data_IF_244674471163
#
_entry.id   IF_244674471163
#
_cell.length_a   1.000
_cell.length_b   1.000
_cell.length_c   1.000
_cell.angle_alpha   90.00
_cell.angle_beta   90.00
_cell.angle_gamma   90.00
#
_symmetry.space_group_name_H-M   'P 1'
#
loop_
_entity.id
_entity.type
_entity.pdbx_description
1 polymer ?
#
# COMPACT_ATOMS: atom_id res chain seq x y z
N UNK A 1 -11.55 5.15 -11.17
CA UNK A 1 -11.44 5.99 -9.59
C UNK A 1 -10.50 5.02 -8.87
N UNK A 2 -10.03 6.14 -8.06
CA UNK A 2 -8.95 5.90 -7.30
C UNK A 2 -9.26 5.11 -5.61
N UNK A 3 -10.08 4.31 -5.81
CA UNK A 3 -10.47 3.76 -4.57
C UNK A 3 -9.59 2.69 -3.98
N UNK A 4 -8.38 2.47 -4.45
CA UNK A 4 -7.29 1.55 -3.40
C UNK A 4 -6.57 3.03 -2.97
N UNK A 5 -6.32 3.82 -3.35
CA UNK A 5 -5.33 5.37 -3.40
C UNK A 5 -5.85 5.47 -1.19
N UNK A 6 -7.50 6.13 -1.77
CA UNK A 6 -8.42 6.25 -0.92
C UNK A 6 -8.52 5.75 0.28
N UNK A 7 -8.78 4.39 0.28
CA UNK A 7 -9.22 3.35 1.22
C UNK A 7 -8.15 2.63 1.83
N UNK A 8 -7.45 1.67 0.65
CA UNK A 8 -6.99 0.64 0.87
C UNK A 8 -5.08 0.53 1.05
N UNK A 9 -4.53 1.74 0.39
CA UNK A 9 -3.34 2.31 0.48
C UNK A 9 -2.46 2.49 1.72
N UNK A 10 -1.51 1.50 1.87
CA UNK A 10 -0.64 1.63 3.26
C UNK A 10 -0.48 3.04 3.48
N UNK A 11 0.15 3.75 2.50
CA UNK A 11 0.71 5.26 2.76
C UNK A 11 -0.76 6.12 3.20
N UNK A 12 -1.80 6.02 2.84
CA UNK A 12 -2.88 6.84 3.19
C UNK A 12 -3.70 6.33 4.53
N UNK A 13 -3.70 5.14 4.70
CA UNK A 13 -3.47 4.69 6.05
C UNK A 13 -3.23 5.09 7.45
N UNK A 14 -1.42 5.52 6.66
CA UNK A 14 -0.39 5.87 8.04
C UNK A 14 -0.95 6.99 8.11
N UNK A 15 -1.19 8.04 6.98
CA UNK A 15 -1.51 9.43 7.28
C UNK A 15 -2.61 9.65 7.44
N UNK A 16 -3.58 9.08 7.41
CA UNK A 16 -5.10 9.19 8.21
C UNK A 16 -4.79 9.01 9.82
N UNK A 17 -4.11 7.86 10.10
CA UNK A 17 -3.82 7.63 11.65
C UNK A 17 -3.29 8.96 12.04
N UNK A 18 -1.76 9.17 11.43
CA UNK A 18 -0.59 9.75 11.74
C UNK A 18 -1.85 11.56 12.34
N UNK A 19 -2.97 11.70 10.89
CA UNK A 19 -3.59 12.71 11.39
C UNK A 19 -4.63 12.36 12.33
N UNK A 20 -5.07 11.89 12.88
CA UNK A 20 -5.61 11.62 14.33
C UNK A 20 -5.43 12.17 15.12
N UNK A 21 -3.94 11.18 15.41
CA UNK A 21 -2.60 11.73 16.36
C UNK A 21 -2.88 12.73 16.56
N UNK A 22 -2.72 14.01 15.64
CA UNK A 22 -2.27 15.23 15.35
C UNK A 22 -3.45 15.84 15.88
N UNK A 23 -4.90 15.31 15.53
CA UNK A 23 -6.07 15.92 15.96
C UNK A 23 -5.90 15.84 17.44
N UNK A 24 -5.79 14.85 18.04
CA UNK A 24 -6.09 14.24 19.39
C UNK A 24 -4.86 15.18 20.09
N UNK A 25 -3.47 15.21 19.81
CA UNK A 25 -2.84 16.28 20.83
C UNK A 25 -2.80 17.86 20.17
N UNK A 26 -2.83 18.19 18.97
CA UNK A 26 -3.01 19.61 18.80
C UNK A 26 -4.18 19.96 18.47
N UNK A 27 -5.28 19.25 18.48
CA UNK A 27 -7.24 19.64 18.11
C UNK A 27 -6.62 19.88 16.50
N UNK A 28 -7.85 20.41 16.12
CA UNK A 28 -8.22 20.76 15.09
C UNK A 28 -7.42 21.87 13.78
N UNK A 29 -7.64 22.00 13.17
CA UNK A 29 -7.04 22.79 11.84
C UNK A 29 -6.38 24.38 12.64
N UNK A 30 -7.72 24.95 13.17
CA UNK A 30 -7.90 25.87 13.83
C UNK A 30 -6.49 26.32 14.71
N UNK A 31 -6.58 25.24 15.56
CA UNK A 31 -5.73 25.19 16.72
C UNK A 31 -4.41 24.49 16.59
N UNK A 32 -4.15 24.15 15.57
CA UNK A 32 -3.20 23.61 15.13
C UNK A 32 -2.06 24.76 14.29
N UNK A 33 -2.68 25.65 13.63
CA UNK A 33 -2.15 27.02 12.89
C UNK A 33 -2.08 28.02 14.05
N UNK A 34 -2.51 27.97 15.09
CA UNK A 34 -2.45 28.66 16.23
C UNK A 34 -1.04 28.78 17.13
N UNK A 35 -1.28 27.25 17.48
CA UNK A 35 -0.36 26.03 17.68
C UNK A 35 1.73 26.54 16.95
N UNK A 36 0.99 25.99 15.46
CA UNK A 36 2.36 26.48 14.16
C UNK A 36 3.04 28.00 14.59
N UNK A 37 1.85 28.95 14.84
CA UNK A 37 2.44 30.49 14.64
C UNK A 37 2.84 31.13 16.14
N UNK A 38 2.49 30.17 17.48
CA UNK A 38 2.88 30.39 18.35
C UNK A 38 4.19 30.58 18.75
N UNK A 39 4.97 30.86 19.76
CA UNK A 39 6.62 31.19 19.86
C UNK A 39 6.97 29.60 20.49
N UNK A 40 8.10 29.45 20.25
CA UNK A 40 8.64 28.34 20.97
C UNK A 40 8.69 28.85 22.03
N UNK A 41 8.37 28.14 23.08
CA UNK A 41 8.12 27.62 24.63
C UNK A 41 7.83 25.79 24.82
N UNK A 42 7.87 26.31 26.32
CA UNK A 42 7.78 24.59 26.59
C UNK A 42 6.88 23.51 26.23
N UNK A 43 5.28 24.50 26.53
CA UNK A 43 4.00 23.90 26.18
C UNK A 43 3.95 23.15 24.65
N UNK A 44 4.78 24.05 23.57
CA UNK A 44 5.00 23.71 22.01
C UNK A 44 5.89 22.66 22.01
N UNK A 45 7.30 22.81 22.29
CA UNK A 45 8.09 21.43 22.65
C UNK A 45 7.42 20.43 23.03
N UNK A 46 6.58 20.31 24.48
CA UNK A 46 6.40 19.16 24.31
C UNK A 46 4.95 18.49 23.60
N UNK A 47 3.99 19.24 23.52
CA UNK A 47 3.07 18.52 22.34
C UNK A 47 4.05 18.14 21.00
N UNK A 48 5.11 18.78 20.62
CA UNK A 48 5.59 18.13 19.31
C UNK A 48 6.26 16.88 19.50
N UNK A 49 7.21 16.78 20.60
CA UNK A 49 7.54 15.75 20.96
C UNK A 49 6.50 14.79 22.01
N UNK A 50 5.71 14.70 22.19
CA UNK A 50 4.41 13.60 22.36
C UNK A 50 3.86 13.23 20.81
N UNK A 51 3.57 14.04 20.21
CA UNK A 51 3.11 13.84 19.00
C UNK A 51 4.21 12.79 18.24
N UNK A 52 5.21 13.11 17.92
CA UNK A 52 6.51 12.32 17.32
C UNK A 52 6.52 10.84 18.03
N UNK A 53 6.63 11.44 19.36
CA UNK A 53 6.59 9.64 20.14
C UNK A 53 5.91 8.98 19.88
N UNK A 54 4.48 9.44 20.22
CA UNK A 54 3.17 8.69 19.19
C UNK A 54 3.42 8.21 17.97
N UNK A 55 3.67 8.89 16.81
CA UNK A 55 4.24 8.66 15.83
C UNK A 55 5.02 7.08 15.38
N UNK A 56 6.20 7.52 15.63
CA UNK A 56 7.35 6.48 16.47
C UNK A 56 6.61 5.20 16.97
N UNK A 57 6.22 5.23 17.84
CA UNK A 57 4.79 4.03 18.50
C UNK A 57 4.67 2.96 17.46
N UNK A 58 3.93 4.16 16.51
CA UNK A 58 2.88 3.31 15.74
C UNK A 58 3.21 2.74 14.53
N UNK A 59 5.07 3.61 14.12
CA UNK A 59 5.78 3.00 12.96
C UNK A 59 6.63 1.85 13.03
N UNK A 60 6.75 1.96 14.43
CA UNK A 60 7.28 0.68 15.04
C UNK A 60 6.37 -0.52 15.15
N UNK A 61 5.15 -0.09 15.74
CA UNK A 61 4.29 -1.07 15.71
C UNK A 61 3.89 -1.23 14.21
N UNK A 62 3.55 -0.96 13.54
CA UNK A 62 3.47 -1.92 12.37
C UNK A 62 3.95 -1.32 10.97
N UNK A 63 4.94 -0.55 10.46
CA UNK A 63 5.72 -0.79 9.63
C UNK A 63 6.88 -1.77 9.99
N UNK A 64 7.47 -1.61 11.75
CA UNK A 64 8.60 -2.24 11.85
C UNK A 64 8.10 -4.06 12.06
N UNK A 65 6.89 -3.90 12.47
CA UNK A 65 6.12 -5.25 12.69
C UNK A 65 6.02 -6.18 11.34
N UNK A 66 6.32 -6.26 10.41
CA UNK A 66 6.99 -6.39 8.74
C UNK A 66 7.36 -7.60 8.94
N UNK A 67 8.69 -7.60 9.90
CA UNK A 67 9.54 -8.13 9.86
C UNK A 67 9.29 -9.79 10.24
N UNK A 68 8.00 -9.89 10.85
CA UNK A 68 7.33 -10.77 11.89
C UNK A 68 6.88 -11.80 10.41
N UNK A 69 6.52 -11.40 9.37
CA UNK A 69 5.87 -11.94 8.47
C UNK A 69 6.71 -13.27 7.80
N UNK A 70 8.33 -12.94 7.85
CA UNK A 70 9.49 -13.30 7.05
C UNK A 70 10.32 -14.19 8.01
N UNK A 71 9.85 -14.35 9.31
CA UNK A 71 10.44 -14.93 10.42
C UNK A 71 9.30 -15.46 11.74
N UNK A 72 9.97 -16.73 12.01
CA UNK A 72 9.15 -17.01 13.27
C UNK A 72 9.20 -15.60 14.41
N UNK A 73 7.62 -15.54 14.70
CA UNK A 73 7.17 -14.19 14.98
C UNK A 73 7.90 -14.66 16.91
N UNK A 74 7.24 -15.39 17.63
CA UNK A 74 8.00 -15.86 18.80
C UNK A 74 9.43 -15.44 19.11
N UNK A 75 9.77 -16.46 18.64
CA UNK A 75 11.68 -16.79 18.33
C UNK A 75 11.82 -15.35 18.49
N UNK A 76 11.47 -14.56 16.90
CA UNK A 76 12.15 -13.37 16.65
C UNK A 76 11.98 -12.11 17.86
N UNK A 77 10.57 -11.93 17.95
CA UNK A 77 10.61 -11.11 19.40
C UNK A 77 10.82 -11.35 20.72
N UNK A 78 10.87 -12.56 21.18
CA UNK A 78 12.29 -12.78 21.87
C UNK A 78 13.39 -12.38 21.84
N UNK A 79 14.02 -12.35 20.74
CA UNK A 79 15.69 -12.41 20.20
C UNK A 79 15.76 -10.94 20.15
N UNK A 80 14.75 -10.31 19.41
CA UNK A 80 14.88 -8.78 19.48
C UNK A 80 15.29 -7.86 21.17
N UNK A 81 13.98 -8.46 21.63
CA UNK A 81 14.36 -7.65 23.45
C UNK A 81 15.47 -8.20 24.18
N UNK A 82 16.11 -9.30 24.03
CA UNK A 82 17.43 -9.75 24.41
C UNK A 82 18.20 -9.05 23.85
N UNK A 83 18.36 -8.41 22.95
CA UNK A 83 19.23 -7.69 21.94
C UNK A 83 20.53 -9.43 21.24
N UNK A 84 19.44 -10.46 21.09
CA UNK A 84 20.36 -11.54 20.53
C UNK A 84 19.77 -11.66 18.91
N UNK A 85 18.91 -10.66 18.30
CA UNK A 85 18.34 -11.44 17.30
C UNK A 85 19.25 -10.49 16.34
N UNK A 86 20.01 -11.41 14.93
CA UNK A 86 20.53 -11.19 13.83
C UNK A 86 20.51 -9.65 13.35
N UNK A 87 21.94 -8.67 13.72
CA UNK A 87 21.67 -7.31 12.60
C UNK A 87 20.73 -6.71 11.39
N UNK A 88 20.85 -7.77 10.34
CA UNK A 88 19.73 -7.53 9.53
C UNK A 88 18.45 -7.71 10.36
N UNK A 89 17.91 -7.96 11.07
CA UNK A 89 16.33 -7.80 11.68
C UNK A 89 16.62 -6.52 12.01
N UNK A 90 17.35 -5.99 13.16
CA UNK A 90 17.34 -4.79 13.50
C UNK A 90 17.27 -3.84 12.26
N UNK A 91 18.28 -3.92 11.19
CA UNK A 91 18.34 -2.51 10.45
C UNK A 91 17.37 -2.45 9.39
N UNK A 92 16.50 -3.88 8.93
CA UNK A 92 14.91 -3.78 8.77
C UNK A 92 13.76 -3.05 9.13
N UNK A 93 14.04 -3.50 10.65
CA UNK A 93 12.83 -2.53 11.18
C UNK A 93 12.79 -1.19 11.47
N UNK A 94 14.36 -0.94 11.45
CA UNK A 94 14.98 0.67 11.70
C UNK A 94 14.90 1.43 10.44
N UNK A 95 14.77 0.78 9.29
CA UNK A 95 14.55 1.14 7.83
C UNK A 95 12.99 1.17 7.73
N UNK A 96 12.16 0.30 7.80
CA UNK A 96 10.70 -0.14 7.71
C UNK A 96 9.90 0.79 8.92
N UNK A 97 9.90 1.21 9.83
CA UNK A 97 9.85 2.11 11.01
C UNK A 97 10.20 3.71 10.94
N UNK A 98 11.29 4.00 10.19
CA UNK A 98 11.95 5.60 9.79
C UNK A 98 11.25 5.32 8.60
N UNK A 99 10.86 4.80 7.48
CA UNK A 99 10.00 5.18 6.30
C UNK A 99 8.94 5.39 6.35
N UNK A 100 8.10 4.47 7.64
CA UNK A 100 6.75 5.10 7.78
C UNK A 100 6.75 6.14 8.19
N UNK A 101 7.50 6.01 9.19
CA UNK A 101 7.20 7.81 10.45
C UNK A 101 7.95 8.84 9.36
N UNK A 102 8.54 9.16 8.45
CA UNK A 102 8.58 9.98 7.32
C UNK A 102 7.47 10.50 6.54
N UNK A 103 7.66 9.17 6.21
CA UNK A 103 6.29 9.21 5.04
C UNK A 103 4.82 9.33 5.66
N UNK A 104 4.55 8.73 6.42
CA UNK A 104 3.12 9.62 7.07
C UNK A 104 3.45 10.38 7.70
N UNK A 105 4.76 10.78 8.51
CA UNK A 105 4.48 11.86 8.97
C UNK A 105 4.90 13.28 8.38
N UNK A 106 5.60 13.40 7.56
CA UNK A 106 6.33 14.52 6.87
C UNK A 106 6.03 14.48 5.82
N UNK A 107 6.12 13.36 4.93
CA UNK A 107 6.02 13.69 3.22
C UNK A 107 4.66 13.67 2.56
N UNK A 108 3.64 12.83 3.45
CA UNK A 108 2.50 12.50 3.19
C UNK A 108 2.00 12.45 1.62
N UNK A 109 1.31 13.98 1.04
CA UNK A 109 0.96 14.21 -0.29
C UNK A 109 1.96 14.13 -1.23
N UNK A 110 3.39 14.92 -0.41
CA UNK A 110 4.43 14.72 -1.62
C UNK A 110 4.52 12.75 -2.00
N UNK A 111 4.86 11.80 -1.21
CA UNK A 111 4.97 10.82 -1.73
C UNK A 111 3.81 10.32 -2.60
N UNK A 112 2.22 10.60 -2.51
CA UNK A 112 1.80 10.47 -3.73
C UNK A 112 1.60 11.57 -4.81
N UNK A 113 2.13 12.12 -4.79
CA UNK A 113 2.29 13.46 -6.18
C UNK A 113 3.72 12.85 -6.93
N UNK A 114 4.94 12.77 -6.34
CA UNK A 114 6.24 12.84 -6.60
C UNK A 114 6.39 11.72 -6.78
N UNK A 115 6.40 10.79 -5.82
CA UNK A 115 7.28 9.38 -5.65
C UNK A 115 6.57 7.87 -5.64
N UNK A 116 5.19 8.38 -5.59
CA UNK A 116 4.30 7.10 -6.47
C UNK A 116 4.12 7.28 -7.94
N UNK A 117 4.54 6.68 -8.84
CA UNK A 117 3.94 6.40 -9.88
C UNK A 117 2.54 5.97 -10.35
N UNK A 118 1.99 5.19 -9.60
CA UNK A 118 0.49 4.79 -9.36
C UNK A 118 -0.67 5.99 -9.74
N UNK A 119 -0.81 7.38 -8.96
CA UNK A 119 -1.38 8.48 -9.39
C UNK A 119 -1.13 8.69 -11.00
N UNK A 120 -0.18 9.13 -11.62
CA UNK A 120 -0.12 9.16 -13.12
C UNK A 120 -0.60 7.82 -13.79
N UNK A 121 -0.20 6.61 -13.35
CA UNK A 121 -0.74 6.16 -14.40
C UNK A 121 -2.38 5.90 -14.25
N UNK A 122 -3.24 6.15 -13.22
CA UNK A 122 -4.56 5.90 -13.05
C UNK A 122 -4.88 7.10 -13.57
N UNK A 123 -3.91 8.15 -13.19
CA UNK A 123 -4.35 9.49 -14.30
C UNK A 123 -4.85 9.85 -16.13
N UNK A 124 -3.68 8.64 -16.12
CA UNK A 124 -3.88 8.24 -17.51
C UNK A 124 -4.90 7.41 -18.21
N UNK A 125 -5.61 6.70 -17.45
CA UNK A 125 -6.52 5.94 -17.50
C UNK A 125 -8.18 6.12 -17.13
N UNK A 126 -8.03 7.64 -16.64
CA UNK A 126 -9.29 8.46 -16.51
C UNK A 126 -9.54 9.14 -17.96
N UNK A 127 -11.20 9.25 -18.02
CA UNK A 127 -11.81 9.70 -19.10
C UNK A 127 -12.84 10.47 -18.70
N UNK A 128 -13.68 11.70 -19.56
CA UNK A 128 -15.09 12.05 -19.02
C UNK A 128 -15.73 11.30 -18.30
N UNK A 129 -16.16 10.13 -18.71
CA UNK A 129 -17.07 9.17 -17.99
C UNK A 129 -16.76 8.69 -16.65
N UNK A 130 -15.39 8.91 -16.02
CA UNK A 130 -14.88 8.53 -14.75
C UNK A 130 -15.20 9.05 -14.06
N UNK A 131 -15.75 8.25 -12.82
CA UNK A 131 -16.09 8.85 -11.19
C UNK A 131 -15.15 9.02 -10.49
N UNK A 132 -15.27 10.99 -10.17
CA UNK A 132 -14.24 11.60 -9.84
C UNK A 132 -14.88 12.16 -8.60
N UNK A 133 -14.63 12.63 -7.32
CA UNK A 133 -14.99 13.57 -6.25
C UNK A 133 -15.03 15.10 -7.57
N UNK A 134 -16.50 15.25 -7.68
CA UNK A 134 -16.50 16.73 -8.30
C UNK A 134 -17.32 18.16 -7.66
N UNK A 135 -16.16 19.21 -7.88
CA UNK A 135 -17.36 20.41 -7.21
C UNK A 135 -18.30 21.25 -8.41
N UNK A 136 -19.80 21.32 -7.66
CA UNK A 136 -20.89 21.74 -8.75
C UNK A 136 -19.64 23.24 -9.02
N UNK A 137 -19.76 23.53 -9.90
CA UNK A 137 -19.22 25.14 -9.87
C UNK A 137 -20.51 26.34 -10.46
N UNK A 138 -20.84 25.67 -11.39
CA UNK A 138 -22.51 26.71 -11.55
C UNK A 138 -23.66 26.59 -10.17
N UNK A 139 -23.43 25.84 -9.31
CA UNK A 139 -24.22 25.89 -8.33
C UNK A 139 -23.34 26.55 -7.28
N UNK A 140 -22.34 26.25 -6.84
CA UNK A 140 -21.35 26.67 -5.97
C UNK A 140 -20.71 28.91 -5.93
N UNK A 141 -20.44 28.82 -7.96
CA UNK A 141 -20.16 30.27 -8.06
C UNK A 141 -20.83 30.77 -7.91
N UNK A 142 -20.84 32.68 -8.12
CA UNK A 142 -19.61 33.31 -7.49
C UNK A 142 -20.05 33.03 -5.46
N UNK A 143 -18.62 32.97 -5.13
CA UNK A 143 -18.75 32.17 -3.77
C UNK A 143 -18.90 33.58 -2.95
N UNK A 144 -19.09 33.60 -1.27
CA UNK A 144 -19.25 34.34 -0.84
C UNK A 144 -19.29 33.87 0.38
N UNK A 145 -19.94 34.68 1.64
CA UNK A 145 -19.83 34.65 3.04
C UNK A 145 -21.35 34.43 3.07
N UNK A 146 -21.98 33.58 4.24
CA UNK A 146 -23.56 33.79 4.38
C UNK A 146 -24.14 34.97 4.35
N UNK A 147 -23.37 35.98 5.17
CA UNK A 147 -24.08 37.18 5.34
C UNK A 147 -24.01 38.08 3.86
N UNK A 148 -23.23 37.78 3.39
CA UNK A 148 -22.84 38.52 1.50
C UNK A 148 -24.24 38.33 0.77
N UNK A 149 -24.56 36.35 1.53
CA UNK A 149 -25.59 35.77 0.32
C UNK A 149 -27.13 36.48 0.70
N UNK A 150 -27.01 36.29 2.34
CA UNK A 150 -28.02 37.14 2.92
C UNK A 150 -29.09 38.77 2.57
N UNK A 151 -27.75 39.49 2.66
CA UNK A 151 -27.16 41.01 1.57
C UNK A 151 -27.52 40.65 0.32
N UNK A 152 -27.72 40.12 -0.58
CA UNK A 152 -27.43 39.94 -1.66
C UNK A 152 -28.21 38.70 -2.25
N UNK A 153 -29.51 38.12 -2.37
CA UNK A 153 -30.28 37.21 -2.67
C UNK A 153 -29.79 36.48 -4.15
N UNK A 154 -29.49 35.86 -4.51
CA UNK A 154 -29.17 35.52 -5.95
C UNK A 154 -27.78 36.07 -6.73
N UNK A 155 -27.27 37.02 -6.04
CA UNK A 155 -25.77 37.04 -6.01
C UNK A 155 -24.89 36.75 -5.97
N UNK A 156 -25.08 35.50 -5.47
CA UNK A 156 -23.89 34.31 -4.87
C UNK A 156 -24.35 32.85 -4.74
N UNK A 157 -23.37 32.08 -4.69
CA UNK A 157 -23.68 30.89 -5.37
C UNK A 157 -24.11 29.70 -3.52
N UNK A 158 -23.95 28.87 -3.81
CA UNK A 158 -23.88 27.69 -2.74
C UNK A 158 -22.82 27.78 -2.10
N UNK A 159 -21.70 28.05 -2.01
CA UNK A 159 -20.63 27.79 -1.79
C UNK A 159 -20.22 29.16 -0.38
N UNK A 160 -19.93 28.97 0.92
CA UNK A 160 -19.97 30.22 1.55
C UNK A 160 -18.29 30.27 2.30
N UNK A 161 -17.43 29.62 1.15
CA UNK A 161 -15.98 29.58 0.72
C UNK A 161 -15.60 29.26 2.64
N UNK A 162 -16.42 28.38 3.36
CA UNK A 162 -15.78 28.11 5.21
C UNK A 162 -14.62 27.20 4.62
N UNK A 163 -13.69 26.79 3.44
CA UNK A 163 -12.48 25.76 3.48
C UNK A 163 -12.64 24.61 4.04
N UNK A 164 -13.70 24.12 4.52
CA UNK A 164 -14.20 23.06 5.13
C UNK A 164 -13.06 21.70 4.32
N UNK A 165 -13.86 21.86 3.40
CA UNK A 165 -13.54 20.60 2.38
C UNK A 165 -11.74 20.68 2.24
N UNK A 166 -11.10 21.59 2.34
CA UNK A 166 -9.66 22.10 1.99
C UNK A 166 -8.78 21.55 3.69
N UNK A 167 -9.83 21.70 4.59
CA UNK A 167 -9.11 21.81 5.66
C UNK A 167 -9.17 20.05 6.66
N UNK A 168 -10.23 18.91 5.76
CA UNK A 168 -10.36 17.69 5.97
C UNK A 168 -9.84 17.06 4.78
N UNK A 169 -9.10 17.35 3.85
CA UNK A 169 -8.29 16.96 3.04
C UNK A 169 -7.24 16.72 2.97
N UNK A 170 -6.49 15.07 3.26
CA UNK A 170 -5.59 14.69 3.79
C UNK A 170 -4.53 14.85 2.77
N UNK A 171 -4.43 15.11 1.37
CA UNK A 171 -3.72 15.59 0.22
C UNK A 171 -3.43 17.32 0.65
N UNK A 172 -4.32 18.50 1.16
CA UNK A 172 -4.18 19.53 1.29
C UNK A 172 -4.85 19.99 0.03
N UNK A 173 -5.64 19.15 -0.90
CA UNK A 173 -6.15 19.97 -2.02
C UNK A 173 -7.23 20.97 -1.90
N UNK A 174 -7.46 21.97 -2.72
CA UNK A 174 -8.52 22.43 -3.20
C UNK A 174 -9.34 21.94 -4.21
N UNK A 175 -10.33 20.99 -4.05
CA UNK A 175 -11.29 20.78 -5.21
C UNK A 175 -11.86 21.47 -5.68
N UNK A 176 -12.56 22.74 -5.01
CA UNK A 176 -12.95 23.63 -5.88
C UNK A 176 -12.70 23.97 -7.14
N UNK A 177 -11.16 24.02 -7.22
CA UNK A 177 -10.28 24.40 -8.72
C UNK A 177 -10.21 23.07 -9.69
N UNK A 178 -11.37 22.45 -9.63
CA UNK A 178 -11.31 21.52 -10.39
C UNK A 178 -10.53 19.64 -9.88
N UNK A 179 -10.96 18.73 -11.25
CA UNK A 179 -9.53 17.68 -10.61
C UNK A 179 -8.46 17.87 -10.58
N UNK A 180 -7.79 17.46 -9.59
CA UNK A 180 -6.30 17.30 -9.69
C UNK A 180 -5.68 16.03 -8.92
N UNK A 181 -4.52 16.02 -9.73
CA UNK A 181 -3.85 14.54 -9.45
C UNK A 181 -3.53 14.06 -7.68
N UNK A 182 -3.79 15.22 -6.71
CA UNK A 182 -3.61 15.12 -5.60
C UNK A 182 -4.80 14.37 -4.76
N UNK A 183 -5.79 14.35 -5.71
CA UNK A 183 -7.35 14.16 -4.71
C UNK A 183 -6.75 12.46 -5.06
N UNK A 184 -6.83 12.02 -3.86
CA UNK A 184 -7.21 10.30 -3.78
C UNK A 184 -8.72 9.81 -3.83
N UNK A 185 -10.03 10.65 -3.78
CA UNK A 185 -11.15 10.48 -3.84
C UNK A 185 -11.46 9.28 -2.82
N UNK A 186 -11.35 9.91 -1.73
CA UNK A 186 -11.81 9.51 -0.43
C UNK A 186 -12.99 9.86 0.17
N UNK A 187 -13.73 10.92 -0.60
CA UNK A 187 -14.54 11.36 -0.11
C UNK A 187 -14.79 12.48 1.18
N UNK A 188 -14.03 12.43 1.97
CA UNK A 188 -14.04 13.66 3.02
C UNK A 188 -14.32 15.12 3.04
N UNK A 189 -14.68 15.29 2.00
CA UNK A 189 -14.67 17.15 1.30
C UNK A 189 -16.68 17.06 0.75
N UNK A 190 -16.80 15.45 0.73
CA UNK A 190 -18.52 15.82 0.33
C UNK A 190 -19.02 15.66 1.66
N UNK A 191 -18.56 14.98 2.77
CA UNK A 191 -19.37 15.11 4.25
C UNK A 191 -19.05 16.04 4.91
N UNK A 192 -18.12 16.98 4.37
CA UNK A 192 -17.51 17.63 5.42
C UNK A 192 -18.26 19.29 4.38
N UNK A 193 -18.85 19.26 3.14
CA UNK A 193 -19.71 20.14 2.56
C UNK A 193 -21.02 19.83 3.26
N UNK A 194 -21.51 18.48 2.93
CA UNK A 194 -23.02 18.33 3.05
C UNK A 194 -23.29 18.71 4.69
N UNK A 195 -22.62 18.30 5.78
CA UNK A 195 -22.12 18.81 7.28
C UNK A 195 -22.80 20.31 7.32
N UNK A 196 -21.61 21.11 6.38
CA UNK A 196 -22.17 22.33 6.51
C UNK A 196 -23.01 23.22 5.74
N UNK A 197 -23.49 22.40 4.56
CA UNK A 197 -24.59 22.93 3.67
C UNK A 197 -26.07 22.63 4.35
N UNK A 198 -25.87 21.34 5.18
CA UNK A 198 -27.20 20.96 6.26
C UNK A 198 -27.66 22.37 7.49
N UNK A 199 -26.16 22.63 8.08
CA UNK A 199 -26.31 23.79 9.39
C UNK A 199 -26.61 25.02 8.60
N UNK A 200 -26.85 25.69 7.28
CA UNK A 200 -26.98 26.71 6.65
C UNK A 200 -28.22 26.91 6.21
N UNK A 201 -28.62 25.41 6.13
CA UNK A 201 -30.58 25.06 4.82
C UNK A 201 -29.96 25.11 3.97
N UNK A 202 -28.86 25.09 3.07
CA UNK A 202 -28.97 24.58 1.63
C UNK A 202 -29.01 23.29 0.94
N UNK A 203 -29.29 23.02 -0.36
CA UNK A 203 -29.33 21.43 -0.39
C UNK A 203 -27.80 21.11 -0.50
N UNK A 204 -27.92 19.95 0.15
CA UNK A 204 -26.90 18.79 0.12
C UNK A 204 -26.26 18.34 -1.43
N UNK A 205 -25.09 17.86 -1.33
CA UNK A 205 -24.44 17.07 -3.06
C UNK A 205 -23.67 18.58 -3.63
N UNK A 206 -23.12 19.72 -3.01
CA UNK A 206 -22.48 20.81 -3.87
C UNK A 206 -21.08 19.76 -4.37
N UNK A 207 -20.46 19.02 -3.53
CA UNK A 207 -19.40 18.51 -3.46
C UNK A 207 -19.81 16.98 -3.62
N UNK A 208 -19.83 16.15 -4.62
CA UNK A 208 -20.53 15.02 -5.03
C UNK A 208 -19.83 14.02 -5.65
N UNK A 209 -19.56 12.91 -5.88
CA UNK A 209 -19.09 11.93 -6.88
C UNK A 209 -19.90 11.78 -8.41
N UNK A 210 -19.41 12.75 -9.33
CA UNK A 210 -19.68 12.88 -10.47
C UNK A 210 -19.00 12.23 -11.77
N UNK A 211 -19.04 12.27 -12.86
CA UNK A 211 -18.35 12.00 -14.22
C UNK A 211 -18.25 13.09 -14.56
N UNK A 212 -17.50 13.71 -15.05
CA UNK A 212 -17.15 15.53 -15.94
C UNK A 212 -18.71 15.46 -17.20
N UNK A 213 -18.67 14.19 -17.74
CA UNK A 213 -20.06 14.06 -18.74
C UNK A 213 -20.96 14.55 -18.04
N UNK A 214 -21.29 13.69 -16.88
CA UNK A 214 -22.44 14.45 -16.17
C UNK A 214 -22.75 15.43 -14.97
N UNK A 215 -21.62 16.18 -15.17
CA UNK A 215 -21.29 17.64 -14.27
C UNK A 215 -22.00 18.39 -14.94
N UNK A 216 -21.40 18.45 -16.43
CA UNK A 216 -21.96 19.14 -17.72
C UNK A 216 -23.36 19.03 -17.82
N UNK A 217 -23.93 17.64 -18.18
CA UNK A 217 -25.83 17.72 -18.05
C UNK A 217 -26.09 17.98 -17.02
N UNK A 218 -25.61 18.09 -15.56
CA UNK A 218 -26.47 18.47 -15.01
C UNK A 218 -26.56 20.34 -15.33
N UNK A 219 -25.29 20.96 -15.14
CA UNK A 219 -24.89 21.76 -15.32
C UNK A 219 -26.39 22.90 -16.33
N UNK A 220 -26.48 21.94 -17.71
CA UNK A 220 -27.26 21.97 -18.51
C UNK A 220 -29.14 22.23 -18.08
N UNK A 221 -29.22 21.24 -16.97
CA UNK A 221 -30.49 20.72 -16.46
C UNK A 221 -31.36 19.61 -16.83
N UNK A 222 -29.90 18.74 -17.74
CA UNK A 222 -30.37 17.47 -17.91
C UNK A 222 -30.30 16.33 -17.38
N UNK A 223 -30.83 15.12 -16.90
CA UNK A 223 -30.39 14.04 -16.10
C UNK A 223 -29.29 13.42 -15.92
N UNK A 224 -28.69 13.52 -15.45
CA UNK A 224 -27.42 12.43 -15.39
C UNK A 224 -27.46 11.40 -15.84
N UNK A 225 -27.03 10.66 -16.30
CA UNK A 225 -26.62 9.13 -16.98
C UNK A 225 -27.05 7.96 -15.94
N UNK A 226 -27.63 7.25 -16.18
CA UNK A 226 -27.61 5.90 -15.09
C UNK A 226 -26.50 5.52 -15.21
N UNK A 227 -26.22 4.87 -13.81
CA UNK A 227 -25.32 4.41 -13.41
C UNK A 227 -25.09 3.10 -13.62
N UNK A 228 -26.09 1.85 -13.91
CA UNK A 228 -25.82 0.61 -14.71
C UNK A 228 -25.05 0.84 -16.27
N UNK A 229 -25.56 2.09 -17.06
CA UNK A 229 -24.84 2.39 -18.08
C UNK A 229 -23.48 2.77 -18.38
N UNK A 230 -23.23 3.58 -17.01
CA UNK A 230 -21.64 3.88 -16.71
C UNK A 230 -20.85 2.59 -16.00
N UNK A 231 -21.32 1.55 -15.89
CA UNK A 231 -20.57 0.50 -15.54
C UNK A 231 -20.37 -0.42 -16.89
N UNK A 232 -21.98 -0.65 -17.46
CA UNK A 232 -21.56 -1.11 -18.96
C UNK A 232 -20.92 -1.11 -19.98
N UNK A 233 -19.95 -0.27 -19.98
CA UNK A 233 -19.16 -0.34 -21.30
C UNK A 233 -17.66 -0.71 -21.40
N UNK A 234 -17.47 -1.18 -22.70
CA UNK A 234 -16.60 -1.50 -23.22
C UNK A 234 -15.12 -2.16 -22.48
N UNK A 235 -14.78 -0.87 -22.30
CA UNK A 235 -13.22 -0.29 -21.47
C UNK A 235 -13.78 -0.95 -20.21
N UNK A 236 -14.78 -0.94 -19.40
CA UNK A 236 -14.77 -1.84 -17.67
C UNK A 236 -14.49 -2.74 -17.91
N UNK A 237 -14.96 -3.56 -19.42
CA UNK A 237 -15.32 -4.71 -19.24
C UNK A 237 -14.06 -5.08 -19.83
N UNK A 238 -13.58 -4.71 -20.52
CA UNK A 238 -11.61 -4.68 -21.10
C UNK A 238 -10.65 -5.00 -19.95
N UNK A 239 -11.37 -4.08 -19.04
CA UNK A 239 -10.10 -3.68 -17.85
C UNK A 239 -10.16 -4.99 -16.29
N UNK A 240 -11.65 -5.21 -16.57
CA UNK A 240 -12.11 -6.77 -15.49
C UNK A 240 -11.75 -7.56 -16.14
N UNK A 241 -11.92 -8.38 -17.36
CA UNK A 241 -11.45 -9.30 -18.25
C UNK A 241 -9.98 -9.44 -18.23
N UNK A 242 -8.95 -8.59 -18.51
CA UNK A 242 -7.43 -8.34 -17.94
C UNK A 242 -7.20 -8.78 -16.48
N UNK A 243 -7.85 -8.42 -15.65
CA UNK A 243 -7.55 -8.04 -14.36
C UNK A 243 -8.05 -9.62 -13.64
N UNK A 244 -9.15 -9.81 -14.32
CA UNK A 244 -9.74 -11.54 -13.45
C UNK A 244 -8.74 -12.60 -14.61
N UNK A 245 -8.27 -12.37 -15.57
CA UNK A 245 -7.45 -12.98 -16.39
C UNK A 245 -5.93 -13.48 -15.69
N UNK A 246 -5.35 -12.30 -15.52
CA UNK A 246 -4.48 -12.34 -14.68
C UNK A 246 -4.34 -12.96 -13.11
N UNK A 247 -5.05 -12.69 -11.86
CA UNK A 247 -5.85 -13.30 -11.18
C UNK A 247 -5.94 -14.70 -11.59
N UNK A 248 -6.76 -14.78 -11.99
CA UNK A 248 -7.18 -16.73 -12.39
C UNK A 248 -5.75 -17.44 -12.51
N UNK A 249 -4.96 -17.08 -14.02
CA UNK A 249 -3.63 -17.59 -14.37
C UNK A 249 -3.17 -17.47 -12.91
N UNK A 250 -2.70 -16.36 -11.71
CA UNK A 250 -2.14 -16.76 -10.35
C UNK A 250 -2.45 -17.85 -9.45
N UNK A 251 -3.66 -17.85 -9.37
CA UNK A 251 -4.35 -18.83 -8.56
C UNK A 251 -4.76 -20.24 -9.69
N UNK A 252 -4.12 -20.56 -10.58
CA UNK A 252 -3.82 -21.59 -11.50
C UNK A 252 -2.26 -22.23 -11.49
N UNK A 253 -1.35 -21.07 -11.35
CA UNK A 253 -0.23 -21.05 -11.56
C UNK A 253 0.05 -21.92 -9.81
N UNK A 254 -0.40 -21.04 -8.83
CA UNK A 254 -0.10 -20.99 -7.44
C UNK A 254 -0.61 -22.80 -7.11
N UNK A 255 -1.90 -22.89 -8.06
CA UNK A 255 -2.35 -24.26 -7.44
C UNK A 255 -1.77 -25.40 -7.93
N UNK A 256 -1.12 -25.30 -9.35
CA UNK A 256 -0.26 -26.44 -9.85
C UNK A 256 1.30 -26.79 -9.58
N UNK A 257 1.92 -25.65 -9.02
CA UNK A 257 3.01 -25.52 -8.28
C UNK A 257 3.24 -26.76 -7.78
N UNK A 258 4.78 -26.98 -8.11
CA UNK A 258 5.59 -28.42 -7.55
C UNK A 258 5.58 -27.71 -6.07
N UNK A 259 5.05 -28.71 -4.93
CA UNK A 259 5.32 -28.27 -3.37
C UNK A 259 6.65 -29.21 -2.46
N UNK A 260 7.18 -29.45 -3.77
CA UNK A 260 8.95 -29.89 -3.80
C UNK A 260 9.86 -29.72 -4.79
N UNK A 261 10.65 -29.33 -3.90
CA UNK A 261 11.80 -28.28 -4.94
C UNK A 261 13.43 -28.80 -4.52
N UNK A 262 14.02 -28.88 -5.86
CA UNK A 262 15.32 -29.86 -5.68
C UNK A 262 16.08 -28.74 -6.87
N UNK A 263 17.48 -28.84 -6.44
CA UNK A 263 18.62 -27.59 -6.78
C UNK A 263 19.77 -28.13 -6.50
N UNK A 264 20.16 -28.48 -7.45
CA UNK A 264 21.68 -29.33 -7.67
C UNK A 264 22.35 -28.32 -8.29
N UNK A 265 23.74 -27.79 -7.18
CA UNK A 265 24.52 -26.92 -7.60
C UNK A 265 26.39 -27.76 -7.40
N UNK A 266 27.27 -27.86 -8.42
CA UNK A 266 28.38 -28.11 -8.45
C UNK A 266 29.31 -27.86 -7.41
N UNK A 267 29.83 -28.04 -6.97
CA UNK A 267 31.14 -27.65 -6.41
C UNK A 267 32.13 -27.13 -7.55
N UNK A 268 32.51 -25.97 -7.37
CA UNK A 268 33.52 -25.62 -8.87
C UNK A 268 35.04 -25.72 -7.99
N UNK A 269 35.16 -25.62 -6.90
CA UNK A 269 37.22 -25.47 -5.71
C UNK A 269 37.17 -26.73 -5.23
N UNK A 270 37.50 -28.36 -5.60
CA UNK A 270 37.78 -28.44 -7.25
C UNK A 270 37.18 -29.12 -7.93
N UNK A 271 37.11 -28.34 -8.99
CA UNK A 271 35.86 -28.95 -10.49
C UNK A 271 35.91 -30.68 -10.25
N UNK A 272 36.91 -31.54 -10.10
CA UNK A 272 36.69 -32.42 -9.99
C UNK A 272 37.94 -33.03 -9.06
N UNK A 273 38.15 -34.51 -8.71
CA UNK A 273 39.17 -34.96 -7.60
C UNK A 273 38.96 -36.44 -8.68
N UNK A 274 40.65 -36.56 -8.90
CA UNK A 274 40.67 -37.94 -9.59
C UNK A 274 41.23 -38.86 -8.40
N UNK A 275 40.65 -40.23 -8.21
CA UNK A 275 40.79 -41.31 -7.45
C UNK A 275 42.11 -42.05 -7.75
N UNK A 276 42.72 -42.35 -6.48
CA UNK A 276 43.90 -43.29 -7.04
C UNK A 276 43.90 -44.84 -7.56
N UNK A 277 42.22 -44.69 -7.95
CA UNK A 277 41.70 -46.38 -9.11
C UNK A 277 41.79 -46.00 -10.17
N UNK A 278 41.51 -44.34 -10.34
CA UNK A 278 41.60 -43.98 -11.83
C UNK A 278 40.23 -43.40 -11.60
N UNK A 279 39.43 -43.51 -11.24
CA UNK A 279 37.84 -42.58 -10.80
C UNK A 279 37.60 -41.44 -10.70
N UNK A 280 36.57 -40.56 -10.70
CA UNK A 280 36.33 -39.42 -11.30
C UNK A 280 35.03 -39.04 -10.42
N UNK A 281 35.75 -38.29 -8.92
CA UNK A 281 34.88 -37.48 -8.47
C UNK A 281 34.18 -36.55 -8.37
N UNK A 282 33.22 -36.30 -8.60
CA UNK A 282 32.15 -34.88 -8.30
C UNK A 282 31.67 -34.48 -7.22
N UNK A 283 32.21 -33.31 -6.39
CA UNK A 283 31.14 -32.66 -5.76
C UNK A 283 29.83 -31.92 -6.03
N UNK A 284 28.43 -32.42 -5.25
CA UNK A 284 27.27 -31.35 -5.40
C UNK A 284 26.62 -31.09 -4.44
N UNK A 285 26.27 -29.68 -4.55
CA UNK A 285 25.88 -29.29 -2.98
C UNK A 285 23.90 -29.41 -3.98
N UNK A 286 22.87 -30.46 -3.19
CA UNK A 286 21.83 -30.49 -3.64
C UNK A 286 20.92 -29.95 -2.09
N UNK A 287 20.22 -28.84 -2.38
CA UNK A 287 18.90 -28.23 -1.47
C UNK A 287 17.76 -29.10 -2.12
N UNK A 288 17.02 -29.65 -1.08
CA UNK A 288 16.20 -30.08 -1.00
C UNK A 288 14.74 -29.20 -0.48
N UNK A 289 13.94 -28.60 -0.64
CA UNK A 289 12.76 -28.04 -0.44
C UNK A 289 11.62 -29.15 0.03
N UNK A 290 11.20 -28.62 1.00
CA UNK A 290 9.78 -29.48 1.54
C UNK A 290 8.55 -28.52 1.93
N UNK A 291 7.83 -28.38 0.31
CA UNK A 291 6.72 -26.90 1.07
C UNK A 291 5.08 -27.78 1.54
N UNK A 292 5.11 -28.96 1.62
CA UNK A 292 4.44 -29.76 2.37
C UNK A 292 4.33 -29.82 3.97
N UNK A 293 2.89 -29.57 4.66
CA UNK A 293 2.94 -29.58 6.33
C UNK A 293 3.51 -31.02 6.91
N UNK A 294 4.16 -31.78 5.95
CA UNK A 294 4.39 -33.42 6.21
C UNK A 294 5.37 -34.01 5.95
N UNK A 295 6.57 -34.57 6.23
CA UNK A 295 7.59 -35.19 5.98
C UNK A 295 7.04 -35.96 4.93
N UNK A 296 8.69 -35.82 3.55
CA UNK A 296 8.40 -36.38 2.49
C UNK A 296 9.76 -37.09 2.19
N UNK A 297 9.90 -38.56 1.92
CA UNK A 297 10.63 -39.66 1.85
C UNK A 297 10.84 -38.91 0.12
N UNK A 298 12.31 -38.74 -0.44
CA UNK A 298 12.96 -38.41 -1.47
C UNK A 298 14.10 -39.56 -2.05
N UNK A 299 13.88 -39.73 -2.90
CA UNK A 299 14.95 -40.75 -3.63
C UNK A 299 15.99 -39.87 -4.79
N UNK A 300 17.08 -39.57 -4.29
CA UNK A 300 17.68 -39.22 -5.41
C UNK A 300 18.86 -40.18 -6.14
N UNK A 301 18.77 -39.79 -6.89
CA UNK A 301 19.50 -40.92 -8.77
C UNK A 301 20.34 -40.10 -9.57
N UNK A 302 21.02 -40.85 -9.86
CA UNK A 302 21.58 -40.62 -11.32
C UNK A 302 21.35 -41.05 -12.34
N UNK A 303 20.98 -40.41 -13.59
CA UNK A 303 20.41 -41.01 -14.74
C UNK A 303 21.70 -40.92 -15.89
N UNK A 304 22.03 -41.52 -16.58
CA UNK A 304 22.72 -41.42 -18.18
C UNK A 304 24.20 -42.10 -17.70
N UNK A 305 24.33 -42.28 -16.39
CA UNK A 305 26.17 -42.92 -15.98
C UNK A 305 25.26 -43.87 -15.20
N UNK A 306 26.19 -45.08 -16.18
CA UNK A 306 25.58 -46.73 -15.67
C UNK A 306 26.44 -47.19 -14.62
N UNK A 307 27.49 -46.56 -14.16
CA UNK A 307 28.66 -46.90 -13.22
C UNK A 307 28.88 -46.03 -12.17
N UNK A 308 27.83 -44.80 -12.50
CA UNK A 308 27.86 -43.82 -11.37
C UNK A 308 27.25 -44.33 -9.90
N UNK A 309 27.76 -43.38 -8.90
CA UNK A 309 27.74 -44.16 -7.74
C UNK A 309 27.82 -42.78 -7.01
N UNK A 310 26.82 -42.65 -5.62
CA UNK A 310 26.56 -41.46 -4.87
C UNK A 310 26.83 -42.35 -3.68
N UNK A 311 27.10 -41.04 -2.88
CA UNK A 311 27.42 -41.11 -1.02
C UNK A 311 27.55 -40.23 -0.85
N UNK A 312 27.26 -39.23 0.67
CA UNK A 312 26.49 -38.02 1.56
C UNK A 312 27.86 -38.13 2.06
N UNK A 313 28.12 -37.19 2.28
CA UNK A 313 29.31 -36.14 3.36
C UNK A 313 30.83 -37.51 2.63
N UNK A 314 31.87 -36.70 3.64
CA UNK A 314 33.65 -37.09 3.25
C UNK A 314 33.65 -38.19 3.15
N UNK A 315 33.17 -39.30 3.99
CA UNK A 315 33.91 -40.62 4.70
C UNK A 315 33.51 -41.55 4.37
N UNK A 316 33.07 -41.93 3.38
CA UNK A 316 32.53 -43.60 2.65
C UNK A 316 32.30 -43.92 1.57
N UNK A 317 33.34 -43.35 0.40
CA UNK A 317 33.46 -44.44 -0.97
C UNK A 317 32.72 -46.39 -0.87
N UNK A 318 32.61 -46.25 0.45
CA UNK A 318 32.45 -47.83 0.57
C UNK A 318 30.71 -48.37 0.92
N UNK A 319 29.94 -47.09 1.18
CA UNK A 319 28.31 -47.17 0.70
C UNK A 319 28.01 -46.51 -0.36
N UNK A 320 28.39 -46.07 -1.27
CA UNK A 320 28.24 -45.42 -2.55
C UNK A 320 27.07 -46.47 -3.16
N UNK A 321 25.76 -45.76 -3.34
CA UNK A 321 24.83 -46.60 -3.94
C UNK A 321 24.42 -45.67 -5.14
N UNK A 322 23.53 -46.43 -5.66
CA UNK A 322 22.75 -45.66 -7.29
C UNK A 322 21.39 -44.67 -6.61
N UNK A 323 21.00 -44.88 -5.66
CA UNK A 323 19.93 -43.96 -5.15
C UNK A 323 20.14 -43.84 -3.64
N UNK A 324 19.70 -42.33 -3.02
CA UNK A 324 20.19 -42.49 -1.73
C UNK A 324 18.39 -41.43 -1.27
N UNK A 325 17.99 -42.39 -0.58
CA UNK A 325 16.61 -42.00 0.10
C UNK A 325 16.95 -40.81 1.28
N UNK A 326 15.95 -39.70 1.64
CA UNK A 326 16.24 -38.74 2.36
C UNK A 326 15.17 -38.42 3.05
N UNK A 327 14.99 -38.74 3.49
CA UNK A 327 13.61 -37.82 4.30
C UNK A 327 13.48 -36.45 4.84
N UNK A 328 12.80 -35.93 4.47
CA UNK A 328 12.73 -34.12 4.23
C UNK A 328 11.51 -33.20 5.37
N UNK A 329 11.72 -32.66 6.02
CA UNK A 329 11.20 -32.40 7.04
C UNK A 329 10.22 -31.09 6.47
N UNK A 330 9.25 -30.59 6.46
CA UNK A 330 8.34 -29.81 6.44
C UNK A 330 9.14 -28.44 6.35
#
# INVERSE_FOLDING_TARGET
GRVWCGYACPQTVWTDLFLHVERWIDGDRNAQVRVAKAPWGPAKITRRLSKWAVWLLIALATGGAWIFYFADAPTLARDLFSGNAAFVAYGTIGILAATTFVFGGFMREQVCIYMCPWPRIQTAMLDEKSLLVTYKDWRGEPRGSVKKAEANPGGVGDCIDCNQCVAVCPTGIDIREGPQIGCITCALCIDACDNVMAQIGRPRGLIDYATLADAEKEARGEPPTPILKTLLRPRTFIYFAIWSSIGLSLLFVLGNRARIDISAAQERNPLYVQLSNGDVRNSYTIKLRNMESRPRSMEIGMVGLPNGRIWRGETQANTATRTIRLTVAP
#
